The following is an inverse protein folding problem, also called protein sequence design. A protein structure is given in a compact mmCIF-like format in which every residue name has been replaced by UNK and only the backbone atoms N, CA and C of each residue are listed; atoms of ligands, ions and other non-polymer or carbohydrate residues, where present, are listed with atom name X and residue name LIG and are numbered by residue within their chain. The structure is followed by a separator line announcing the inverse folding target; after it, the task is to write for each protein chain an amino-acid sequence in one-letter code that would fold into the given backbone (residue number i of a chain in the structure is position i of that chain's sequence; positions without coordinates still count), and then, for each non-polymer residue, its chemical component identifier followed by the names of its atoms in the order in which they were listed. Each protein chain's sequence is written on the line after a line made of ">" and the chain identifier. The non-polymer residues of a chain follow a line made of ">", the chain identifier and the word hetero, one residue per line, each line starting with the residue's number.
data_IF_644814413474
#
_entry.id   IF_644814413474
#
_cell.length_a   1.000
_cell.length_b   1.000
_cell.length_c   1.000
_cell.angle_alpha   90.00
_cell.angle_beta   90.00
_cell.angle_gamma   90.00
#
_symmetry.space_group_name_H-M   'P 1'
#
loop_
_entity.id
_entity.type
_entity.pdbx_description
1 polymer ?
#
# COMPACT_ATOMS: atom_id res chain seq x y z
N UNK A 1 43.50 30.29 -1.31
CA UNK A 1 42.83 29.45 -2.28
C UNK A 1 43.12 28.86 -2.50
N UNK A 2 42.87 27.01 -2.66
CA UNK A 2 42.77 26.29 -3.58
C UNK A 2 41.68 25.55 -3.84
N UNK A 3 41.67 24.28 -4.52
CA UNK A 3 40.81 23.60 -4.86
C UNK A 3 40.41 22.25 -4.40
N UNK A 4 38.84 22.57 -3.82
CA UNK A 4 38.41 20.98 -3.36
C UNK A 4 38.66 19.48 -4.37
N UNK A 5 39.59 19.48 -4.62
CA UNK A 5 39.75 18.34 -5.88
C UNK A 5 38.68 16.89 -5.38
N UNK A 6 37.67 16.59 -6.44
CA UNK A 6 36.94 15.27 -6.93
C UNK A 6 37.81 14.53 -6.28
N UNK A 7 36.90 13.57 -5.10
CA UNK A 7 37.86 11.96 -5.14
C UNK A 7 36.45 11.04 -5.00
N UNK A 8 35.63 11.38 -5.84
CA UNK A 8 34.66 10.32 -6.05
C UNK A 8 34.32 9.64 -7.47
N UNK A 9 35.30 9.89 -8.15
CA UNK A 9 34.76 9.04 -9.75
C UNK A 9 34.97 8.04 -9.65
N UNK A 10 36.56 7.13 -9.32
CA UNK A 10 37.21 5.22 -8.85
C UNK A 10 35.73 4.68 -8.31
N UNK A 11 35.36 5.44 -7.06
CA UNK A 11 34.31 4.52 -6.03
C UNK A 11 33.16 3.80 -6.70
N UNK A 12 32.61 5.23 -7.39
CA UNK A 12 31.64 5.07 -8.45
C UNK A 12 31.66 4.08 -9.25
N UNK A 13 32.68 3.99 -10.39
CA UNK A 13 33.17 2.79 -11.31
C UNK A 13 32.97 1.60 -10.99
N UNK A 14 33.63 1.15 -9.46
CA UNK A 14 34.04 0.16 -9.03
C UNK A 14 32.94 -0.25 -8.76
N UNK A 15 31.58 0.73 -8.26
CA UNK A 15 30.50 -0.34 -7.38
C UNK A 15 29.32 -0.61 -8.78
N UNK A 16 29.73 0.69 -9.79
CA UNK A 16 28.71 0.33 -11.18
C UNK A 16 29.14 -1.03 -11.57
N UNK A 17 30.50 -1.01 -11.93
CA UNK A 17 31.18 -2.87 -12.26
C UNK A 17 30.53 -3.67 -11.59
N UNK A 18 30.70 -3.79 -10.07
CA UNK A 18 30.38 -4.82 -9.59
C UNK A 18 28.48 -5.17 -9.49
N UNK A 19 27.81 -4.12 -9.60
CA UNK A 19 26.50 -3.74 -9.80
C UNK A 19 26.32 -4.83 -11.09
N UNK A 20 27.12 -4.67 -12.56
CA UNK A 20 26.44 -4.77 -13.19
C UNK A 20 27.41 -6.65 -13.58
N UNK A 21 28.50 -6.90 -13.25
CA UNK A 21 28.75 -8.41 -12.87
C UNK A 21 27.85 -9.13 -11.97
N UNK A 22 26.99 -8.46 -10.57
CA UNK A 22 25.63 -9.37 -9.98
C UNK A 22 24.52 -9.17 -11.03
N UNK A 23 24.33 -8.21 -11.79
CA UNK A 23 23.35 -8.36 -12.98
C UNK A 23 23.58 -9.79 -13.62
N UNK A 24 24.80 -9.97 -14.52
CA UNK A 24 25.44 -10.65 -15.44
C UNK A 24 25.15 -11.88 -14.95
N UNK A 25 25.56 -12.16 -13.74
CA UNK A 25 26.07 -13.65 -12.93
C UNK A 25 24.74 -13.81 -12.41
N UNK A 26 23.48 -13.00 -11.97
CA UNK A 26 21.95 -13.31 -11.50
C UNK A 26 21.02 -13.73 -12.86
N UNK A 27 21.25 -12.98 -13.77
CA UNK A 27 20.62 -13.58 -15.60
C UNK A 27 20.95 -14.50 -15.86
N UNK A 28 22.23 -14.89 -15.65
CA UNK A 28 22.51 -16.33 -16.57
C UNK A 28 22.34 -17.42 -15.23
N UNK A 29 22.45 -17.27 -13.93
CA UNK A 29 21.94 -18.27 -12.72
C UNK A 29 20.46 -18.62 -13.18
N UNK A 30 19.51 -17.08 -13.65
CA UNK A 30 18.00 -17.71 -13.50
C UNK A 30 18.15 -18.38 -14.80
N UNK A 31 18.74 -18.41 -16.14
CA UNK A 31 18.21 -18.94 -16.93
C UNK A 31 19.06 -20.44 -16.83
N UNK A 32 20.38 -20.69 -16.29
CA UNK A 32 20.60 -22.01 -15.67
C UNK A 32 19.63 -23.12 -14.85
N UNK A 33 19.02 -22.06 -13.79
CA UNK A 33 18.46 -23.03 -13.13
C UNK A 33 16.96 -22.86 -13.29
N UNK A 34 16.34 -22.19 -14.43
CA UNK A 34 14.62 -21.98 -14.51
C UNK A 34 14.66 -21.35 -13.44
N UNK A 35 15.23 -20.56 -12.51
CA UNK A 35 14.63 -19.83 -11.27
C UNK A 35 14.30 -18.30 -11.74
N UNK A 36 13.24 -17.58 -11.81
CA UNK A 36 12.76 -16.96 -11.95
C UNK A 36 13.18 -15.73 -11.04
N UNK A 37 13.02 -15.99 -9.57
CA UNK A 37 13.59 -15.62 -8.34
C UNK A 37 15.07 -14.86 -8.51
N UNK A 38 15.81 -15.60 -9.19
CA UNK A 38 17.17 -14.98 -9.04
C UNK A 38 17.86 -13.96 -9.76
N UNK A 39 16.70 -13.84 -11.31
CA UNK A 39 16.77 -12.56 -11.91
C UNK A 39 16.27 -11.39 -11.23
N UNK A 40 15.56 -11.63 -10.41
CA UNK A 40 14.94 -10.39 -9.47
C UNK A 40 15.97 -9.84 -8.55
N UNK A 41 16.69 -10.46 -8.54
CA UNK A 41 17.90 -10.38 -7.14
C UNK A 41 18.64 -8.95 -7.09
N UNK A 42 19.26 -8.76 -8.28
CA UNK A 42 19.84 -7.37 -8.35
C UNK A 42 18.92 -6.24 -8.10
N UNK A 43 17.74 -6.33 -9.31
CA UNK A 43 16.70 -5.69 -8.89
C UNK A 43 16.52 -5.25 -6.88
N UNK A 44 16.20 -6.49 -6.35
CA UNK A 44 15.63 -6.25 -4.82
C UNK A 44 17.19 -5.84 -4.03
N UNK A 45 18.46 -6.01 -4.71
CA UNK A 45 19.43 -5.41 -4.41
C UNK A 45 19.68 -3.72 -4.24
N UNK A 46 19.34 -3.39 -4.95
CA UNK A 46 19.07 -2.03 -5.49
C UNK A 46 17.69 -1.24 -4.35
N UNK A 47 16.85 -1.63 -4.58
CA UNK A 47 15.62 -1.72 -3.70
C UNK A 47 15.90 -1.49 -2.22
N UNK A 48 16.54 -2.15 -2.11
CA UNK A 48 17.23 -2.18 -0.43
C UNK A 48 17.73 -0.97 -0.07
N UNK A 49 19.24 -1.04 -0.84
CA UNK A 49 19.91 0.13 -1.17
C UNK A 49 18.96 1.11 -1.08
N UNK A 50 18.23 1.56 -2.33
CA UNK A 50 17.73 2.44 -2.33
C UNK A 50 16.59 2.78 -0.78
N UNK A 51 16.08 1.77 -0.44
CA UNK A 51 15.15 1.82 1.20
C UNK A 51 16.26 2.68 2.34
N UNK A 52 17.83 1.83 2.40
CA UNK A 52 18.55 2.20 2.98
C UNK A 52 19.19 4.12 3.42
N UNK A 53 19.04 4.47 2.12
CA UNK A 53 19.33 5.41 1.87
C UNK A 53 18.28 6.89 2.10
N UNK A 54 16.70 6.35 1.81
CA UNK A 54 15.79 6.88 2.52
C UNK A 54 14.62 6.15 3.05
N UNK A 55 14.29 6.20 4.02
CA UNK A 55 13.29 4.99 4.87
C UNK A 55 11.77 5.19 4.19
N UNK A 56 11.57 6.51 3.66
CA UNK A 56 10.45 6.90 3.50
C UNK A 56 9.81 6.49 1.90
N UNK A 57 11.21 6.11 1.28
CA UNK A 57 10.98 5.59 0.18
C UNK A 57 10.18 3.92 0.16
N UNK A 58 10.52 3.54 1.28
CA UNK A 58 9.30 2.26 1.38
C UNK A 58 8.00 2.63 1.94
N UNK A 59 7.45 3.66 2.47
CA UNK A 59 6.17 3.91 2.78
C UNK A 59 5.21 4.27 1.61
N UNK A 60 6.18 4.86 0.58
CA UNK A 60 5.51 4.54 -1.44
C UNK A 60 5.45 3.97 -1.57
N UNK A 61 6.59 2.52 -1.51
CA UNK A 61 6.52 1.35 -2.26
C UNK A 61 5.06 0.59 -1.50
N UNK A 62 4.98 0.39 -0.20
CA UNK A 62 4.04 -0.39 0.16
C UNK A 62 2.32 0.28 -0.48
N UNK A 63 2.15 1.07 -0.60
CA UNK A 63 1.25 1.84 -1.51
C UNK A 63 1.31 1.09 -3.07
N UNK A 64 2.48 0.88 -3.95
CA UNK A 64 2.25 0.61 -4.92
C UNK A 64 2.22 -1.15 -4.71
N UNK A 65 2.61 -1.88 -3.39
CA UNK A 65 2.11 -3.54 -3.36
C UNK A 65 0.78 -3.67 -3.03
N UNK A 66 0.16 -2.67 -2.34
CA UNK A 66 -1.06 -3.14 -1.34
C UNK A 66 -1.94 -3.77 -2.71
N UNK A 67 -2.59 -3.30 -3.53
CA UNK A 67 -3.29 -3.93 -4.35
C UNK A 67 -2.67 -5.09 -5.57
N UNK A 68 -1.90 -5.55 -5.16
CA UNK A 68 -1.15 -6.76 -5.44
C UNK A 68 -0.55 -7.83 -4.53
N UNK A 69 -1.22 -7.63 -2.84
CA UNK A 69 -0.78 -8.66 -1.85
C UNK A 69 -1.58 -9.79 -2.30
N UNK A 70 -0.94 -11.01 -2.17
CA UNK A 70 -1.55 -11.84 -2.16
C UNK A 70 -1.86 -12.99 -0.87
N UNK A 71 -2.64 -13.37 -0.62
CA UNK A 71 -2.71 -14.08 1.07
C UNK A 71 -1.73 -15.50 0.61
N UNK A 72 -1.20 -15.98 1.41
CA UNK A 72 -0.37 -17.19 1.57
C UNK A 72 -0.28 -17.81 2.76
N UNK A 73 -0.82 -18.96 2.51
CA UNK A 73 -0.80 -20.08 3.64
C UNK A 73 0.59 -20.90 3.90
N UNK A 74 1.04 -20.81 4.83
CA UNK A 74 2.34 -21.25 5.19
C UNK A 74 2.05 -22.94 5.51
N UNK A 75 1.81 -24.27 4.53
CA UNK A 75 1.57 -25.65 5.12
C UNK A 75 2.34 -25.88 6.32
N UNK A 76 2.05 -26.08 7.81
CA UNK A 76 2.53 -26.71 8.72
C UNK A 76 2.78 -25.64 10.05
N UNK A 77 2.71 -24.26 9.27
CA UNK A 77 2.85 -23.39 10.69
C UNK A 77 1.46 -22.52 11.05
N UNK A 78 -0.08 -23.39 10.30
CA UNK A 78 -1.06 -22.19 10.40
C UNK A 78 -1.35 -21.07 10.65
N UNK A 79 0.08 -20.29 10.05
CA UNK A 79 0.09 -18.76 9.43
C UNK A 79 -0.09 -18.58 8.14
N UNK A 80 -1.54 -17.64 7.58
CA UNK A 80 -1.23 -17.31 6.62
C UNK A 80 -1.05 -15.41 6.89
N UNK A 81 -0.77 -15.28 5.63
CA UNK A 81 0.16 -13.99 5.81
C UNK A 81 -0.32 -13.37 3.92
N UNK A 82 -0.32 -12.07 4.10
CA UNK A 82 -0.68 -11.18 3.12
C UNK A 82 0.78 -10.54 2.35
N UNK A 83 1.23 -11.55 1.17
CA UNK A 83 2.76 -11.29 0.70
C UNK A 83 2.52 -10.55 -0.48
N UNK A 84 3.47 -8.97 -0.65
CA UNK A 84 4.80 -8.74 0.03
C UNK A 84 4.37 -7.97 1.27
N UNK A 85 2.74 -7.50 1.34
CA UNK A 85 2.16 -6.33 2.28
C UNK A 85 2.94 -6.23 3.42
N UNK A 86 2.65 -7.69 3.74
CA UNK A 86 2.46 -7.50 5.49
C UNK A 86 4.26 -7.94 5.87
N UNK A 87 4.81 -8.42 5.22
CA UNK A 87 6.33 -8.43 5.65
C UNK A 87 7.05 -6.98 5.40
N UNK A 88 6.31 -6.29 4.48
CA UNK A 88 6.61 -4.91 4.34
C UNK A 88 6.33 -3.68 5.36
N UNK A 89 4.58 -4.12 5.95
CA UNK A 89 4.10 -3.25 7.04
C UNK A 89 5.17 -3.58 7.92
N UNK A 90 5.33 -4.58 8.52
CA UNK A 90 6.71 -5.24 9.66
C UNK A 90 8.12 -4.82 10.02
N UNK A 91 8.45 -4.42 8.30
CA UNK A 91 9.65 -3.80 8.05
C UNK A 91 9.56 -2.05 8.25
N UNK A 92 8.61 -1.58 7.78
CA UNK A 92 7.22 -0.13 8.43
C UNK A 92 7.73 -0.09 9.96
N UNK A 93 6.90 -1.08 10.41
CA UNK A 93 6.73 -0.98 11.80
C UNK A 93 8.09 -0.60 12.49
N UNK A 94 8.69 -1.46 12.66
CA UNK A 94 10.18 -1.51 12.85
C UNK A 94 11.03 0.07 12.99
N UNK A 95 10.82 0.31 11.60
CA UNK A 95 11.00 2.11 11.40
C UNK A 95 10.60 2.94 12.18
N UNK A 96 9.47 2.64 12.20
CA UNK A 96 8.61 3.74 12.79
C UNK A 96 8.96 3.72 14.32
N UNK A 97 9.22 2.49 14.79
CA UNK A 97 9.83 2.34 16.21
C UNK A 97 11.18 2.98 16.16
N UNK A 98 12.15 2.73 15.60
CA UNK A 98 13.32 3.59 15.52
C UNK A 98 12.93 4.89 15.62
N UNK A 99 12.35 5.20 14.50
CA UNK A 99 12.64 7.04 14.77
C UNK A 99 11.88 7.43 15.57
N UNK A 100 10.68 6.75 16.33
CA UNK A 100 9.97 7.16 17.71
C UNK A 100 11.28 7.28 18.68
N UNK A 101 11.88 6.38 18.97
CA UNK A 101 12.99 5.63 19.68
C UNK A 101 14.07 7.43 19.81
N UNK A 102 14.68 7.87 18.37
CA UNK A 102 15.33 9.00 18.04
C UNK A 102 14.92 10.49 18.42
N UNK A 103 13.26 10.04 18.82
CA UNK A 103 12.48 11.70 19.30
C UNK A 103 12.21 11.09 20.41
N UNK A 104 12.63 10.15 21.29
CA UNK A 104 12.02 9.97 23.00
C UNK A 104 10.55 9.69 22.69
N UNK A 105 9.92 9.02 22.04
CA UNK A 105 8.59 9.19 21.86
C UNK A 105 7.81 10.83 22.05
N UNK A 106 8.53 11.83 21.43
CA UNK A 106 8.19 12.80 21.22
C UNK A 106 7.26 12.91 19.82
N UNK A 107 5.81 12.82 20.39
CA UNK A 107 5.12 13.58 18.93
C UNK A 107 4.16 14.91 19.32
N UNK A 108 4.02 15.65 18.48
CA UNK A 108 3.38 16.99 18.34
C UNK A 108 2.12 16.92 19.29
N UNK A 109 1.67 17.80 20.25
CA UNK A 109 0.89 17.91 21.37
C UNK A 109 -0.91 17.58 20.64
N UNK A 110 -1.00 18.33 19.35
CA UNK A 110 -1.91 18.72 18.52
C UNK A 110 -2.39 17.18 17.85
N UNK A 111 -1.66 16.55 17.63
CA UNK A 111 -2.12 15.41 16.83
C UNK A 111 -2.60 14.33 18.25
N UNK A 112 -1.67 14.43 19.41
CA UNK A 112 -2.16 13.68 20.84
C UNK A 112 -3.24 13.58 20.89
N UNK A 113 -3.62 14.55 21.24
CA UNK A 113 -4.79 15.17 22.06
C UNK A 113 -5.98 14.81 20.74
N UNK A 114 -6.15 14.36 19.11
CA UNK A 114 -6.48 14.59 18.23
C UNK A 114 -8.18 13.39 19.08
N UNK A 115 -9.15 13.73 18.75
CA UNK A 115 -9.83 12.65 18.85
C UNK A 115 -9.63 11.16 18.45
N UNK A 116 -9.66 11.59 16.81
CA UNK A 116 -8.89 10.04 16.54
C UNK A 116 -8.36 9.32 16.58
N UNK A 117 -6.97 10.19 17.51
CA UNK A 117 -5.70 9.60 17.95
C UNK A 117 -5.88 9.09 19.93
N UNK A 118 -7.05 9.46 19.85
CA UNK A 118 -7.20 9.19 21.59
C UNK A 118 -8.27 7.44 21.09
N UNK A 119 -9.24 7.85 20.61
CA UNK A 119 -10.22 6.44 19.96
C UNK A 119 -9.62 5.59 19.66
N UNK A 120 -8.73 5.86 18.43
CA UNK A 120 -7.37 4.49 18.30
C UNK A 120 -6.51 4.20 18.90
N UNK A 121 -5.66 4.70 20.20
CA UNK A 121 -5.70 4.11 20.95
C UNK A 121 -6.67 3.56 22.21
N UNK A 122 -7.57 4.23 22.64
CA UNK A 122 -8.57 3.36 23.63
C UNK A 122 -8.63 1.61 22.48
N UNK A 123 -9.36 1.79 21.63
CA UNK A 123 -9.53 0.80 20.78
C UNK A 123 -8.52 -0.04 21.00
N UNK A 124 -7.00 -0.10 20.95
CA UNK A 124 -5.87 -1.06 20.85
C UNK A 124 -5.91 -1.16 22.23
N UNK A 125 -5.70 -0.64 23.32
CA UNK A 125 -5.93 -0.87 24.53
C UNK A 125 -7.16 -1.64 24.89
N UNK A 126 -8.61 -1.51 24.36
CA UNK A 126 -9.42 -2.62 24.62
C UNK A 126 -9.18 -3.62 24.39
N UNK A 127 -8.52 -4.04 23.05
CA UNK A 127 -7.79 -5.45 22.59
C UNK A 127 -6.88 -5.55 22.69
N UNK A 128 -6.05 -5.20 24.10
CA UNK A 128 -4.94 -5.91 24.82
C UNK A 128 -5.50 -6.27 26.06
N UNK A 129 -6.66 -5.61 26.25
CA UNK A 129 -7.41 -6.23 27.70
C UNK A 129 -8.31 -7.28 27.20
N UNK A 130 -9.18 -7.16 26.35
CA UNK A 130 -9.74 -8.64 25.46
C UNK A 130 -8.79 -9.67 25.80
N UNK A 131 -7.47 -9.69 25.01
CA UNK A 131 -6.60 -10.80 24.58
C UNK A 131 -6.02 -10.90 25.98
N UNK A 132 -5.94 -10.51 26.85
CA UNK A 132 -5.98 -10.90 28.47
C UNK A 132 -6.92 -12.09 29.02
N UNK A 133 -7.98 -11.85 28.67
CA UNK A 133 -9.25 -12.69 29.00
C UNK A 133 -9.16 -13.53 27.91
N UNK A 134 -8.85 -13.62 26.75
CA UNK A 134 -9.46 -14.54 26.53
C UNK A 134 -8.86 -16.24 26.41
N UNK A 135 -9.69 -16.67 25.95
CA UNK A 135 -9.64 -18.50 26.39
C UNK A 135 -8.44 -18.98 24.80
N UNK A 136 -8.32 -18.30 24.33
CA UNK A 136 -6.77 -18.59 22.66
C UNK A 136 -5.89 -17.50 23.15
N UNK A 137 -5.19 -17.18 24.66
CA UNK A 137 -4.28 -16.48 24.88
C UNK A 137 -3.12 -16.00 23.52
N UNK A 138 -2.62 -17.07 22.64
CA UNK A 138 -1.95 -16.82 21.88
C UNK A 138 -2.58 -16.15 20.30
N UNK A 139 -3.54 -16.80 20.25
CA UNK A 139 -3.63 -16.02 18.96
C UNK A 139 -4.46 -14.91 19.01
N UNK A 140 -5.05 -14.40 20.36
CA UNK A 140 -5.70 -12.88 20.57
C UNK A 140 -4.24 -12.07 20.84
N UNK A 141 -3.17 -12.64 20.96
CA UNK A 141 -1.72 -11.74 21.36
C UNK A 141 -1.57 -11.75 19.21
N UNK A 142 -1.32 -12.30 18.49
CA UNK A 142 -1.26 -12.63 17.44
C UNK A 142 -2.25 -11.35 16.37
N UNK A 143 -3.43 -11.46 16.90
CA UNK A 143 -4.52 -10.35 16.65
C UNK A 143 -4.27 -9.25 16.86
N UNK A 144 -3.46 -9.02 18.42
CA UNK A 144 -3.31 -7.51 18.72
C UNK A 144 -1.55 -6.95 17.88
N UNK A 145 -0.68 -7.84 17.53
CA UNK A 145 0.36 -7.80 17.29
C UNK A 145 0.21 -7.02 15.60
N UNK A 146 -0.71 -7.80 14.88
CA UNK A 146 -1.18 -7.30 13.91
C UNK A 146 -1.81 -5.69 13.45
N UNK A 147 -2.61 -5.96 14.58
CA UNK A 147 -3.39 -4.05 14.90
C UNK A 147 -2.34 -3.29 15.14
N UNK A 148 -1.06 -3.63 15.92
CA UNK A 148 -0.14 -2.51 15.72
C UNK A 148 0.62 -2.26 14.69
N UNK A 149 0.88 -3.26 14.21
CA UNK A 149 1.68 -3.30 12.63
C UNK A 149 0.84 -2.72 11.34
N UNK A 150 -0.10 -2.43 11.52
CA UNK A 150 -1.19 -1.66 10.71
C UNK A 150 -1.17 -0.44 11.09
N UNK A 151 -1.71 -0.36 12.35
CA UNK A 151 -1.41 1.14 12.89
C UNK A 151 -0.35 2.10 12.86
N UNK A 152 0.85 1.14 13.39
CA UNK A 152 2.03 2.09 13.10
C UNK A 152 2.24 2.66 11.95
N UNK A 153 2.55 1.52 10.53
CA UNK A 153 2.75 2.70 9.71
C UNK A 153 1.90 3.08 8.67
N UNK A 154 0.55 2.68 8.89
CA UNK A 154 -0.79 3.78 8.27
C UNK A 154 -1.20 4.67 9.18
N UNK A 155 -0.88 5.11 10.50
CA UNK A 155 -1.40 6.41 11.16
C UNK A 155 -0.25 7.19 11.90
N UNK A 156 0.54 6.14 12.70
CA UNK A 156 1.72 7.07 13.60
C UNK A 156 2.85 7.52 11.94
N UNK A 157 3.31 6.47 11.62
CA UNK A 157 4.34 6.71 10.56
C UNK A 157 3.81 8.13 9.35
N UNK A 158 3.16 8.18 8.80
CA UNK A 158 2.50 9.45 8.00
C UNK A 158 2.63 10.54 8.92
N UNK A 159 1.77 10.59 10.22
CA UNK A 159 2.28 12.22 11.04
C UNK A 159 4.01 12.23 11.19
N UNK A 160 4.46 11.49 11.34
CA UNK A 160 6.10 12.24 11.49
C UNK A 160 6.88 12.41 10.54
N UNK A 161 6.07 11.40 8.81
CA UNK A 161 7.06 11.87 7.66
C UNK A 161 6.66 12.66 6.84
N UNK A 162 5.56 13.02 7.50
CA UNK A 162 4.48 13.53 6.24
C UNK A 162 4.60 15.12 6.62
N UNK A 163 5.33 16.29 6.23
CA UNK A 163 5.08 17.52 6.03
C UNK A 163 4.33 18.29 5.27
N UNK A 164 4.07 17.97 4.13
CA UNK A 164 3.62 18.54 3.10
C UNK A 164 2.57 17.76 2.60
N UNK A 165 0.99 18.02 1.66
CA UNK A 165 0.03 17.94 1.46
C UNK A 165 0.63 16.89 0.41
N UNK A 166 1.24 17.46 -0.46
CA UNK A 166 2.11 16.78 -1.84
C UNK A 166 2.44 15.11 -1.47
N UNK A 167 3.20 15.24 -0.39
CA UNK A 167 3.23 13.68 0.00
C UNK A 167 2.02 12.60 0.33
N UNK A 168 1.33 13.10 0.92
CA UNK A 168 0.13 12.40 0.93
C UNK A 168 0.01 12.26 -0.80
N UNK A 169 -0.43 13.48 -1.22
CA UNK A 169 -1.02 12.83 -2.97
C UNK A 169 -0.04 12.42 -3.52
N UNK A 170 1.64 12.16 -3.46
CA UNK A 170 1.84 11.35 -3.97
C UNK A 170 1.45 9.80 -3.42
N UNK A 171 1.53 9.34 -2.19
CA UNK A 171 1.03 8.29 -1.94
C UNK A 171 -0.21 7.54 -2.37
N UNK A 172 -1.11 8.53 -2.78
CA UNK A 172 -2.68 7.97 -3.02
C UNK A 172 -2.44 8.11 -4.66
N UNK A 173 -1.65 8.95 -5.36
CA UNK A 173 -1.29 9.00 -6.44
C UNK A 173 -0.93 7.62 -6.94
N UNK A 174 0.14 7.45 -6.17
CA UNK A 174 0.69 5.51 -6.37
C UNK A 174 -0.50 4.78 -6.25
N UNK A 175 -1.29 4.46 -5.13
CA UNK A 175 -2.00 3.63 -5.43
C UNK A 175 -3.11 3.34 -6.35
N UNK A 176 -3.68 4.27 -6.83
CA UNK A 176 -4.47 4.29 -7.33
C UNK A 176 -3.74 3.72 -8.88
N UNK A 177 -2.87 4.71 -9.36
CA UNK A 177 -2.20 3.97 -10.55
C UNK A 177 -1.77 2.19 -10.72
N UNK A 178 -1.64 1.61 -9.12
CA UNK A 178 -1.50 0.20 -9.45
C UNK A 178 -2.82 -0.84 -8.90
N UNK A 179 -3.44 0.10 -8.21
CA UNK A 179 -5.18 -0.09 -8.29
C UNK A 179 -5.99 -0.26 -9.92
N UNK A 180 -5.32 0.82 -10.60
CA UNK A 180 -6.01 0.64 -11.88
C UNK A 180 -5.63 -0.37 -12.68
N UNK A 181 -4.39 -0.77 -12.74
CA UNK A 181 -3.43 -1.95 -13.35
C UNK A 181 -4.46 -3.31 -12.82
N UNK A 182 -4.18 -2.95 -11.64
CA UNK A 182 -5.12 -4.73 -10.83
C UNK A 182 -6.65 -4.56 -11.59
N UNK A 183 -7.46 -3.43 -11.60
CA UNK A 183 -8.52 -3.21 -12.01
C UNK A 183 -8.57 -3.86 -13.13
N UNK A 184 -8.00 -3.17 -14.42
CA UNK A 184 -8.13 -4.06 -15.83
C UNK A 184 -7.97 -5.01 -15.90
N UNK A 185 -6.73 -5.56 -15.04
CA UNK A 185 -6.12 -7.33 -15.29
C UNK A 185 -7.51 -8.02 -14.87
N UNK A 186 -8.34 -7.53 -13.22
CA UNK A 186 -9.88 -7.81 -13.29
C UNK A 186 -10.75 -8.02 -14.29
N UNK A 187 -11.25 -6.89 -14.75
CA UNK A 187 -11.86 -6.83 -16.32
C UNK A 187 -12.01 -7.50 -16.86
N UNK A 188 -10.73 -7.61 -17.57
CA UNK A 188 -10.19 -8.56 -19.16
C UNK A 188 -10.53 -9.60 -18.60
N UNK A 189 -10.17 -10.49 -17.51
CA UNK A 189 -10.44 -12.17 -17.06
C UNK A 189 -12.05 -11.71 -16.91
N UNK A 190 -12.78 -11.22 -16.26
CA UNK A 190 -14.24 -11.35 -16.41
C UNK A 190 -14.92 -11.32 -17.92
N UNK A 191 -14.26 -10.42 -18.48
CA UNK A 191 -14.39 -10.36 -20.42
C UNK A 191 -14.56 -12.03 -20.59
N UNK A 192 -13.25 -12.59 -20.29
CA UNK A 192 -13.46 -13.74 -20.96
C UNK A 192 -14.52 -14.74 -20.05
N UNK A 193 -14.73 -14.86 -19.27
CA UNK A 193 -15.46 -15.30 -18.13
C UNK A 193 -17.33 -14.96 -18.34
N UNK A 194 -17.47 -13.88 -19.49
CA UNK A 194 -18.47 -13.32 -20.13
C UNK A 194 -19.50 -12.10 -18.99
N UNK A 195 -18.26 -11.75 -17.74
CA UNK A 195 -18.88 -10.77 -16.67
C UNK A 195 -20.01 -11.74 -16.01
N UNK A 196 -20.18 -13.01 -15.84
CA UNK A 196 -20.86 -14.16 -14.83
C UNK A 196 -20.60 -13.80 -13.41
N UNK A 197 -21.82 -13.39 -12.62
CA UNK A 197 -21.42 -13.37 -11.16
C UNK A 197 -20.62 -14.38 -10.58
N UNK A 198 -20.62 -16.13 -10.99
CA UNK A 198 -20.07 -16.98 -10.85
C UNK A 198 -18.23 -16.26 -10.83
N UNK A 199 -18.03 -16.08 -11.68
CA UNK A 199 -16.57 -15.98 -12.16
C UNK A 199 -15.68 -14.04 -11.29
N UNK A 200 -16.82 -13.88 -10.25
CA UNK A 200 -16.45 -12.60 -9.63
C UNK A 200 -15.82 -13.32 -8.67
N UNK A 201 -15.71 -14.66 -8.05
CA UNK A 201 -14.64 -15.44 -6.80
C UNK A 201 -13.49 -15.33 -7.64
N UNK A 202 -13.24 -16.11 -8.81
CA UNK A 202 -11.74 -16.80 -9.20
C UNK A 202 -10.93 -15.21 -9.59
N UNK A 203 -11.65 -14.46 -10.69
CA UNK A 203 -11.14 -13.56 -11.53
C UNK A 203 -9.93 -12.50 -10.52
N UNK A 204 -10.33 -12.12 -9.49
CA UNK A 204 -9.81 -11.35 -8.35
C UNK A 204 -8.55 -12.25 -8.02
N UNK A 205 -8.49 -13.61 -7.85
CA UNK A 205 -6.99 -14.07 -7.49
C UNK A 205 -5.96 -14.06 -8.62
N UNK A 206 -4.67 -14.12 -8.25
CA UNK A 206 -3.93 -14.02 -6.63
C UNK A 206 -4.26 -12.92 -6.22
N UNK A 207 -4.66 -12.09 -6.64
CA UNK A 207 -4.12 -10.49 -6.38
C UNK A 207 -5.26 -9.59 -4.72
N UNK A 208 -6.13 -10.30 -4.74
CA UNK A 208 -7.30 -10.13 -3.84
C UNK A 208 -7.98 -11.76 -3.48
N UNK A 209 -8.08 -11.71 -1.77
CA UNK A 209 -8.52 -12.86 -1.32
C UNK A 209 -10.06 -12.92 -1.74
N UNK A 210 -10.46 -12.35 -1.89
CA UNK A 210 -12.15 -12.31 -2.82
C UNK A 210 -12.30 -11.17 -3.21
N UNK A 211 -13.46 -11.00 -3.87
CA UNK A 211 -14.10 -9.81 -4.95
C UNK A 211 -14.52 -8.99 -3.64
N UNK A 212 -14.57 -9.48 -2.05
CA UNK A 212 -15.31 -8.38 -1.53
C UNK A 212 -14.12 -6.89 -1.00
N UNK A 213 -12.88 -8.06 -0.88
CA UNK A 213 -11.91 -7.17 -0.27
C UNK A 213 -11.37 -6.23 -1.63
N UNK A 214 -11.37 -7.16 -2.83
CA UNK A 214 -11.07 -5.98 -4.35
C UNK A 214 -12.68 -4.58 -4.10
N UNK A 215 -13.31 -5.29 -3.83
CA UNK A 215 -14.53 -4.23 -4.01
C UNK A 215 -14.41 -2.90 -3.09
N UNK A 216 -14.13 -3.25 -1.56
CA UNK A 216 -13.45 -2.31 -0.67
C UNK A 216 -12.59 -1.53 -0.88
N UNK A 217 -11.44 -1.88 -1.21
CA UNK A 217 -10.30 -1.13 -1.48
C UNK A 217 -10.68 0.07 -2.95
N UNK A 218 -11.20 -0.59 -3.71
CA UNK A 218 -11.77 0.09 -5.08
C UNK A 218 -13.03 1.43 -4.55
N UNK A 219 -14.01 1.35 -4.13
CA UNK A 219 -14.78 1.95 -3.50
C UNK A 219 -13.91 3.10 -2.47
N UNK A 220 -13.08 2.33 -1.60
CA UNK A 220 -12.40 3.28 -0.74
C UNK A 220 -11.36 4.73 -1.55
N UNK A 221 -11.34 3.82 -2.84
CA UNK A 221 -9.72 4.78 -3.49
C UNK A 221 -10.97 5.90 -4.47
N UNK A 222 -12.13 5.49 -4.62
CA UNK A 222 -12.89 6.07 -5.65
C UNK A 222 -12.99 7.96 -5.49
N UNK A 223 -13.14 7.79 -4.14
CA UNK A 223 -13.38 9.66 -3.72
C UNK A 223 -11.57 10.87 -4.33
N UNK A 224 -10.75 9.43 -3.87
CA UNK A 224 -9.43 10.25 -3.86
C UNK A 224 -9.01 10.46 -5.67
N UNK A 225 -9.97 9.54 -6.70
CA UNK A 225 -9.77 9.36 -7.95
C UNK A 225 -10.52 11.10 -8.29
N UNK A 226 -11.68 10.89 -7.59
CA UNK A 226 -12.31 12.12 -7.94
C UNK A 226 -11.87 13.81 -7.50
N UNK A 227 -11.19 13.66 -6.33
CA UNK A 227 -10.45 14.84 -6.01
C UNK A 227 -9.14 15.24 -7.16
N UNK A 228 -8.52 14.09 -7.31
CA UNK A 228 -7.85 14.31 -8.18
C UNK A 228 -8.13 14.78 -9.63
N UNK A 229 -9.44 14.65 -9.94
CA UNK A 229 -10.36 14.86 -10.93
C UNK A 229 -10.69 16.59 -11.10
N UNK A 230 -10.91 16.69 -9.73
CA UNK A 230 -11.16 18.33 -9.30
C UNK A 230 -9.82 19.18 -9.31
N UNK A 231 -8.80 18.51 -8.37
CA UNK A 231 -6.89 19.90 -8.73
C UNK A 231 -6.76 19.77 -10.06
N UNK A 232 -7.00 18.79 -10.94
CA UNK A 232 -6.43 18.75 -12.31
C UNK A 232 -7.41 20.01 -13.02
N UNK A 233 -8.70 20.13 -13.05
CA UNK A 233 -9.63 20.75 -13.77
C UNK A 233 -9.03 22.52 -13.03
N UNK A 234 -8.85 22.55 -11.25
CA UNK A 234 -8.15 23.69 -11.00
C UNK A 234 -6.76 24.02 -11.22
N UNK A 235 -6.02 23.81 -11.95
CA UNK A 235 -4.57 23.11 -12.43
C UNK A 235 -5.09 23.76 -13.57
N UNK A 236 -6.03 23.86 -14.73
CA UNK A 236 -6.29 24.10 -15.72
C UNK A 236 -5.52 22.29 -16.76
N UNK A 237 -5.06 21.73 -16.13
CA UNK A 237 -4.70 20.03 -16.87
C UNK A 237 -5.95 19.05 -17.60
N UNK A 238 -5.37 18.48 -17.99
CA UNK A 238 -6.68 17.36 -19.09
C UNK A 238 -6.77 16.21 -18.30
N UNK A 239 -8.39 16.31 -18.24
CA UNK A 239 -8.82 15.44 -17.26
C UNK A 239 -9.22 14.46 -18.61
N UNK A 240 -8.87 13.93 -19.06
CA UNK A 240 -9.05 12.31 -20.26
C UNK A 240 -8.82 11.36 -19.39
N UNK A 241 -7.57 11.34 -18.91
CA UNK A 241 -7.10 10.27 -18.54
C UNK A 241 -7.80 10.04 -16.80
N UNK A 242 -8.02 11.09 -16.06
CA UNK A 242 -8.80 10.90 -14.45
C UNK A 242 -10.66 10.71 -14.97
N UNK A 243 -10.79 10.87 -15.90
CA UNK A 243 -12.84 10.76 -16.32
C UNK A 243 -12.09 8.67 -16.70
N UNK A 244 -11.02 8.72 -17.63
CA UNK A 244 -10.84 7.15 -17.68
C UNK A 244 -10.45 6.18 -16.45
N UNK A 245 -9.76 6.87 -16.11
CA UNK A 245 -9.64 6.23 -14.26
C UNK A 245 -10.98 5.91 -13.51
N UNK A 246 -11.71 6.29 -13.51
CA UNK A 246 -13.07 6.72 -12.64
C UNK A 246 -14.21 5.93 -13.25
N UNK A 247 -14.16 5.61 -14.98
CA UNK A 247 -15.16 5.09 -15.32
C UNK A 247 -14.89 3.62 -15.11
N UNK A 248 -13.50 3.31 -15.35
CA UNK A 248 -12.71 1.90 -15.07
C UNK A 248 -13.26 1.23 -13.47
N UNK A 249 -12.67 2.34 -12.11
CA UNK A 249 -13.39 2.30 -11.51
C UNK A 249 -14.85 1.78 -11.13
N UNK A 250 -15.52 2.35 -11.47
CA UNK A 250 -16.99 2.22 -11.47
C UNK A 250 -17.54 0.61 -12.12
N UNK A 251 -16.86 0.63 -13.37
CA UNK A 251 -16.88 -0.62 -14.09
C UNK A 251 -16.14 -1.62 -13.15
N UNK A 252 -14.84 -1.43 -12.13
CA UNK A 252 -14.46 -2.36 -11.56
C UNK A 252 -15.48 -2.84 -10.35
N UNK A 253 -15.80 -1.51 -9.86
CA UNK A 253 -17.06 -2.03 -8.48
C UNK A 253 -18.37 -2.59 -8.74
N UNK A 254 -18.51 -2.16 -10.40
CA UNK A 254 -20.09 -3.09 -10.18
C UNK A 254 -19.80 -4.42 -10.67
N UNK A 255 -19.03 -4.69 -11.55
CA UNK A 255 -18.50 -6.34 -11.38
C UNK A 255 -17.91 -6.96 -10.40
N UNK A 256 -17.76 -6.63 -9.48
CA UNK A 256 -17.43 -7.30 -8.21
C UNK A 256 -18.33 -7.94 -8.10
N UNK A 257 -19.74 -7.27 -8.16
CA UNK A 257 -20.93 -7.38 -7.59
C UNK A 257 -21.50 -7.47 -6.03
N UNK A 258 -20.40 -6.71 -5.20
CA UNK A 258 -20.52 -6.29 -3.37
C UNK A 258 -21.48 -5.35 -3.48
N UNK A 259 -22.80 -6.13 -3.03
CA UNK A 259 -23.82 -5.12 -2.65
C UNK A 259 -23.28 -4.09 -1.70
N UNK A 260 -22.38 -4.03 -0.34
CA UNK A 260 -22.06 -3.00 0.54
C UNK A 260 -21.56 -2.08 -0.55
N UNK A 261 -20.51 -2.09 -1.81
CA UNK A 261 -19.16 -1.76 -2.61
C UNK A 261 -20.36 -0.46 -3.12
N UNK A 262 -21.63 -0.92 -4.32
CA UNK A 262 -22.11 -0.53 -4.49
C UNK A 262 -22.99 0.43 -4.03
N UNK A 263 -23.76 -0.05 -2.91
CA UNK A 263 -24.16 1.11 -1.82
C UNK A 263 -23.69 1.66 -1.40
N UNK A 264 -22.22 1.86 -1.52
CA UNK A 264 -21.57 2.79 -0.76
C UNK A 264 -21.15 3.94 -1.47
N UNK A 265 -20.90 3.87 -2.89
CA UNK A 265 -20.84 5.21 -4.16
C UNK A 265 -22.23 5.73 -3.93
N UNK A 266 -22.95 5.39 -3.81
CA UNK A 266 -24.46 5.87 -4.03
C UNK A 266 -24.91 6.60 -2.76
N UNK A 267 -24.09 5.94 -1.22
CA UNK A 267 -24.57 7.08 -0.43
C UNK A 267 -23.39 8.47 -0.19
N UNK A 268 -22.12 7.77 -0.73
CA UNK A 268 -21.12 8.92 -0.64
C UNK A 268 -21.35 10.17 -1.78
N UNK A 269 -22.01 9.80 -3.31
CA UNK A 269 -22.84 10.46 -3.96
C UNK A 269 -24.00 11.36 -2.86
N UNK A 270 -24.94 10.86 -2.53
CA UNK A 270 -25.92 11.45 -2.01
C UNK A 270 -25.19 12.54 -0.89
N UNK A 271 -24.37 11.54 0.35
CA UNK A 271 -23.74 12.71 1.36
C UNK A 271 -23.07 13.77 0.38
N UNK A 272 -22.35 13.81 -0.16
CA UNK A 272 -21.40 14.74 -1.59
C UNK A 272 -22.83 16.02 -1.56
N UNK A 273 -23.67 15.81 -2.59
CA UNK A 273 -24.77 16.52 -2.54
C UNK A 273 -25.07 16.86 -1.78
N UNK A 274 -25.91 16.11 -0.15
CA UNK A 274 -26.12 16.57 0.90
C UNK A 274 -24.93 18.03 1.17
N UNK A 275 -23.68 17.93 1.40
CA UNK A 275 -22.91 19.01 1.77
C UNK A 275 -22.53 20.05 1.18
N UNK A 276 -22.94 19.52 -0.52
CA UNK A 276 -22.66 21.41 -1.37
C UNK A 276 -23.93 21.89 -1.62
N UNK A 277 -24.86 21.31 -0.94
CA UNK A 277 -25.98 22.43 -0.71
C UNK A 277 -26.29 23.07 0.67
N UNK A 278 -25.65 22.26 1.47
CA UNK A 278 -25.62 22.83 2.70
C UNK A 278 -24.42 23.83 3.34
N UNK A 279 -23.68 23.96 2.16
CA UNK A 279 -22.32 25.00 2.22
C UNK A 279 -22.60 25.98 0.62
#
# INVERSE_FOLDING_TARGET
>A
MPAFQVKSSVSTINMYRLFVAIVCISTFLSVYLQNLLIFVFPAALLGVGAILDDYRRLFYVIFAVLPFSAEFYFEGAGLGTDIPSEPLMLLLTGICVAVLLTRNFSLNYQFVTHPVFILLVMHVFWIFITSINSQNTLISFKYLAAKIWYILPFFILPMIIIKQTQQIERAYRILYKFLFVAICIVLIRHAFEGFSFAASYEVVRPFFRNHVNYAAISVVCLPFVWAFFRINKIESRSNKWMALVFLIFISGIYFSYTRAAILSMFIAWGAWYIIKKGG
#
